data_IF_557021343534
#
_entry.id   IF_557021343534
#
_cell.length_a   1.000
_cell.length_b   1.000
_cell.length_c   1.000
_cell.angle_alpha   90.00
_cell.angle_beta   90.00
_cell.angle_gamma   90.00
#
_symmetry.space_group_name_H-M   'P 1'
#
loop_
_entity.id
_entity.type
_entity.pdbx_description
1 polymer ?
#
# COMPACT_ATOMS: atom_id res chain seq x y z
N UNK A 1 8.88 -67.93 -55.14
CA UNK A 1 7.62 -67.26 -54.61
C UNK A 1 7.82 -66.25 -53.68
N UNK A 2 7.35 -65.10 -54.50
CA UNK A 2 7.74 -63.78 -54.03
C UNK A 2 7.03 -63.60 -52.58
N UNK A 3 7.56 -63.01 -51.57
CA UNK A 3 8.02 -62.51 -50.09
C UNK A 3 7.70 -60.58 -50.06
N UNK A 4 6.78 -59.90 -50.34
CA UNK A 4 6.77 -58.86 -50.35
C UNK A 4 7.50 -58.27 -48.51
N UNK A 5 8.56 -57.66 -48.59
CA UNK A 5 8.63 -56.62 -47.05
C UNK A 5 7.93 -55.32 -47.63
N UNK A 6 7.45 -55.48 -46.53
CA UNK A 6 6.62 -53.64 -46.28
C UNK A 6 7.60 -52.79 -45.76
N UNK A 7 8.21 -52.08 -46.43
CA UNK A 7 8.47 -51.08 -45.79
C UNK A 7 7.93 -49.88 -45.05
N UNK A 8 7.88 -50.22 -43.83
CA UNK A 8 7.36 -49.08 -42.41
C UNK A 8 7.95 -47.51 -42.55
N UNK A 9 7.83 -46.65 -43.50
CA UNK A 9 8.18 -45.29 -43.37
C UNK A 9 7.71 -45.01 -41.82
N UNK A 10 8.93 -44.70 -41.33
CA UNK A 10 9.52 -43.61 -40.20
C UNK A 10 9.17 -42.53 -41.22
N UNK A 11 8.00 -42.19 -40.57
CA UNK A 11 7.66 -40.39 -40.94
C UNK A 11 8.22 -39.73 -39.92
N UNK A 12 9.54 -39.22 -39.94
CA UNK A 12 9.86 -38.39 -38.87
C UNK A 12 9.05 -37.05 -38.79
N UNK A 13 8.42 -37.33 -37.75
CA UNK A 13 8.12 -35.84 -36.76
C UNK A 13 8.63 -34.54 -36.39
N UNK A 14 9.34 -34.57 -37.53
CA UNK A 14 9.71 -33.03 -37.86
C UNK A 14 8.64 -31.85 -37.27
N UNK A 15 8.31 -31.68 -35.63
CA UNK A 15 7.01 -30.51 -35.54
C UNK A 15 8.10 -29.38 -35.82
N UNK A 16 7.75 -28.72 -36.38
CA UNK A 16 7.77 -27.40 -36.54
C UNK A 16 7.75 -26.64 -36.17
N UNK A 17 8.89 -25.63 -35.24
CA UNK A 17 8.31 -24.95 -34.08
C UNK A 17 7.30 -23.63 -34.56
N UNK A 18 6.24 -24.01 -33.76
CA UNK A 18 5.22 -22.95 -34.22
C UNK A 18 5.79 -21.93 -33.94
N UNK A 19 5.70 -20.82 -35.22
CA UNK A 19 6.19 -19.88 -34.97
C UNK A 19 5.67 -18.26 -34.76
N UNK A 20 4.21 -18.92 -34.95
CA UNK A 20 3.68 -17.65 -34.47
C UNK A 20 2.42 -18.27 -32.93
N UNK A 21 2.70 -18.40 -32.12
CA UNK A 21 1.96 -18.40 -30.57
C UNK A 21 2.06 -17.22 -29.89
N UNK A 22 0.39 -17.17 -29.34
CA UNK A 22 0.40 -15.54 -28.90
C UNK A 22 0.78 -15.95 -27.84
N UNK A 23 1.51 -14.59 -26.98
CA UNK A 23 2.24 -15.00 -25.62
C UNK A 23 1.21 -15.12 -24.30
N UNK A 24 -0.28 -14.99 -24.45
CA UNK A 24 -1.31 -15.35 -23.85
C UNK A 24 -1.40 -16.94 -23.56
N UNK A 25 -1.17 -17.68 -24.53
CA UNK A 25 -1.00 -18.98 -24.88
C UNK A 25 -0.12 -19.93 -24.38
N UNK A 26 1.06 -18.98 -24.55
CA UNK A 26 1.97 -19.64 -23.62
C UNK A 26 2.26 -19.32 -22.39
N UNK A 27 1.80 -18.06 -22.18
CA UNK A 27 1.76 -18.06 -20.58
C UNK A 27 0.75 -18.93 -19.69
N UNK A 28 -0.48 -19.41 -20.17
CA UNK A 28 -1.26 -20.17 -19.97
C UNK A 28 -0.96 -21.32 -19.58
N UNK A 29 -0.38 -22.19 -20.23
CA UNK A 29 0.92 -23.30 -20.92
C UNK A 29 1.40 -23.53 -19.81
N UNK A 30 2.24 -22.63 -19.78
CA UNK A 30 3.85 -22.26 -19.07
C UNK A 30 3.04 -22.06 -17.19
N UNK A 31 2.27 -21.30 -16.78
CA UNK A 31 1.51 -20.84 -15.68
C UNK A 31 1.01 -22.52 -15.17
N UNK A 32 0.51 -23.27 -15.73
CA UNK A 32 -0.19 -24.03 -15.64
C UNK A 32 0.96 -25.50 -15.50
N UNK A 33 2.19 -25.63 -15.90
CA UNK A 33 3.10 -26.54 -16.01
C UNK A 33 3.59 -26.28 -14.71
N UNK A 34 3.89 -25.01 -14.59
CA UNK A 34 5.06 -24.75 -13.62
C UNK A 34 3.60 -24.61 -11.95
N UNK A 35 2.87 -24.33 -12.11
CA UNK A 35 2.06 -24.46 -10.80
C UNK A 35 1.87 -25.93 -10.32
N UNK A 36 1.33 -26.69 -11.21
CA UNK A 36 1.69 -28.01 -10.96
C UNK A 36 2.38 -28.49 -10.48
N UNK A 37 3.83 -28.14 -11.03
CA UNK A 37 4.71 -29.02 -10.48
C UNK A 37 5.67 -28.33 -9.87
N UNK A 38 5.69 -26.96 -9.36
CA UNK A 38 6.62 -26.37 -8.60
C UNK A 38 5.75 -25.25 -7.78
N UNK A 39 4.57 -25.36 -7.66
CA UNK A 39 3.82 -23.97 -6.63
C UNK A 39 4.19 -23.81 -5.45
N UNK A 40 4.95 -24.54 -4.39
CA UNK A 40 5.44 -23.85 -3.11
C UNK A 40 6.99 -22.74 -3.77
N UNK A 41 7.34 -23.30 -4.66
CA UNK A 41 8.45 -22.32 -5.35
C UNK A 41 7.89 -20.77 -6.05
N UNK A 42 6.53 -20.77 -6.80
CA UNK A 42 6.28 -19.96 -6.90
C UNK A 42 5.16 -18.84 -5.75
N UNK A 43 4.88 -19.95 -4.91
CA UNK A 43 3.98 -19.05 -3.50
C UNK A 43 5.12 -18.78 -2.57
N UNK A 44 6.16 -19.43 -2.99
CA UNK A 44 7.59 -18.50 -1.92
C UNK A 44 7.91 -17.21 -2.89
N UNK A 45 8.36 -17.55 -4.20
CA UNK A 45 8.59 -15.93 -5.10
C UNK A 45 7.51 -14.86 -4.89
N UNK A 46 6.32 -15.29 -4.49
CA UNK A 46 5.08 -14.23 -4.48
C UNK A 46 5.62 -13.40 -3.03
N UNK A 47 5.64 -14.55 -2.04
CA UNK A 47 5.61 -13.87 -0.70
C UNK A 47 6.72 -13.37 -0.11
N UNK A 48 7.97 -13.32 -1.37
CA UNK A 48 9.29 -12.54 -0.90
C UNK A 48 9.22 -11.70 -1.79
N UNK A 49 8.57 -11.12 -2.53
CA UNK A 49 8.67 -9.98 -4.07
C UNK A 49 9.08 -8.78 -2.89
N UNK A 50 8.85 -8.20 -1.81
CA UNK A 50 8.98 -7.54 -0.97
C UNK A 50 10.74 -8.18 -0.32
N UNK A 51 10.87 -8.71 -0.35
CA UNK A 51 12.51 -9.10 0.54
C UNK A 51 13.78 -9.74 -0.17
N UNK A 52 13.38 -9.18 -1.82
CA UNK A 52 14.71 -9.26 -2.77
C UNK A 52 15.18 -10.64 -2.88
N UNK A 53 14.67 -11.91 -3.03
CA UNK A 53 15.04 -13.26 -2.98
C UNK A 53 15.53 -13.34 -4.40
N UNK A 54 16.74 -13.13 -4.69
CA UNK A 54 17.08 -13.30 -5.93
C UNK A 54 17.37 -14.75 -6.52
N UNK A 55 17.30 -15.67 -5.40
CA UNK A 55 17.66 -17.13 -5.82
C UNK A 55 16.59 -17.68 -5.92
N UNK A 56 15.43 -17.53 -5.36
CA UNK A 56 13.81 -18.10 -5.60
C UNK A 56 13.95 -17.83 -7.31
N UNK A 57 13.69 -16.52 -7.39
CA UNK A 57 13.58 -15.93 -8.77
C UNK A 57 14.26 -16.38 -9.56
N UNK A 58 15.97 -16.55 -9.55
CA UNK A 58 16.76 -17.54 -10.46
C UNK A 58 16.42 -18.98 -11.02
N UNK A 59 15.80 -19.23 -9.90
CA UNK A 59 15.53 -21.01 -9.68
C UNK A 59 13.75 -20.91 -10.57
N UNK A 60 13.21 -19.90 -10.31
CA UNK A 60 11.92 -19.99 -11.08
C UNK A 60 12.12 -19.83 -13.08
N UNK A 61 12.78 -18.98 -12.85
CA UNK A 61 13.17 -18.27 -14.23
C UNK A 61 13.93 -19.87 -14.87
N UNK A 62 14.90 -20.41 -14.37
CA UNK A 62 15.15 -21.78 -14.81
C UNK A 62 14.21 -22.63 -15.23
N UNK A 63 13.54 -22.89 -14.62
CA UNK A 63 12.39 -23.68 -14.49
C UNK A 63 11.60 -23.61 -15.62
N UNK A 64 11.07 -21.71 -15.78
CA UNK A 64 10.79 -21.50 -16.78
C UNK A 64 11.23 -22.01 -18.38
N UNK A 65 13.03 -21.46 -18.15
CA UNK A 65 13.59 -21.58 -19.42
C UNK A 65 13.88 -22.93 -19.69
N UNK A 66 13.96 -24.17 -18.69
CA UNK A 66 13.92 -25.74 -19.23
C UNK A 66 12.27 -26.02 -20.11
N UNK A 67 11.35 -25.20 -19.09
CA UNK A 67 10.06 -26.11 -20.25
C UNK A 67 10.21 -25.28 -21.44
N UNK A 68 10.52 -23.88 -21.52
CA UNK A 68 10.29 -23.16 -23.07
C UNK A 68 11.42 -24.52 -24.03
N UNK A 69 12.32 -25.22 -23.48
CA UNK A 69 13.68 -25.50 -23.96
C UNK A 69 12.81 -27.15 -24.94
N UNK A 70 12.75 -28.23 -23.78
CA UNK A 70 12.05 -29.26 -24.00
C UNK A 70 10.86 -29.19 -24.71
N UNK A 71 9.88 -28.22 -24.78
CA UNK A 71 8.50 -27.97 -25.77
C UNK A 71 9.03 -27.14 -26.98
N UNK A 72 10.12 -26.70 -27.12
CA UNK A 72 10.62 -26.30 -28.10
C UNK A 72 9.45 -24.65 -28.53
N UNK A 73 9.48 -23.90 -27.20
CA UNK A 73 8.52 -22.77 -27.46
C UNK A 73 9.00 -21.58 -27.61
N UNK A 74 8.92 -20.58 -28.54
CA UNK A 74 9.09 -19.06 -28.28
C UNK A 74 8.41 -18.59 -28.83
N UNK A 75 8.07 -17.43 -29.10
CA UNK A 75 7.34 -16.29 -29.06
C UNK A 75 7.94 -15.53 -30.22
N UNK A 76 7.11 -14.43 -31.19
CA UNK A 76 7.49 -13.66 -31.85
C UNK A 76 8.13 -11.97 -31.92
N UNK A 77 8.97 -11.98 -31.82
CA UNK A 77 9.40 -10.67 -31.79
C UNK A 77 10.22 -10.97 -30.18
N UNK A 78 10.55 -11.66 -29.64
CA UNK A 78 11.12 -11.94 -28.38
C UNK A 78 12.43 -12.75 -28.24
N UNK A 79 13.60 -12.64 -27.63
CA UNK A 79 14.57 -13.64 -27.30
C UNK A 79 14.26 -14.35 -26.39
N UNK A 80 14.48 -15.22 -26.26
CA UNK A 80 14.37 -16.58 -25.57
C UNK A 80 14.45 -16.10 -23.54
N UNK A 81 15.20 -15.36 -23.48
CA UNK A 81 15.43 -14.37 -22.07
C UNK A 81 14.39 -13.25 -21.59
N UNK A 82 14.12 -12.58 -22.91
CA UNK A 82 13.02 -12.20 -22.64
C UNK A 82 11.49 -12.19 -22.80
N UNK A 83 11.26 -13.64 -22.91
CA UNK A 83 9.93 -14.17 -23.13
C UNK A 83 10.17 -14.61 -21.28
N UNK A 84 11.60 -15.31 -21.10
CA UNK A 84 11.75 -15.71 -19.68
C UNK A 84 11.32 -15.25 -18.76
N UNK A 85 11.62 -13.99 -18.82
CA UNK A 85 11.56 -12.48 -17.92
C UNK A 85 10.06 -12.51 -17.79
N UNK A 86 9.59 -12.05 -18.83
CA UNK A 86 8.21 -11.39 -19.55
C UNK A 86 7.06 -13.03 -18.66
N UNK A 87 7.40 -13.74 -19.09
CA UNK A 87 6.73 -15.25 -18.34
C UNK A 87 6.50 -14.87 -16.49
N UNK A 88 8.31 -15.20 -15.93
CA UNK A 88 8.36 -14.76 -14.57
C UNK A 88 7.70 -13.43 -14.11
N UNK A 89 7.69 -12.24 -14.54
CA UNK A 89 6.75 -11.44 -14.05
C UNK A 89 5.39 -11.34 -14.27
N UNK A 90 5.05 -12.34 -15.30
CA UNK A 90 3.48 -11.83 -15.23
C UNK A 90 3.14 -13.18 -14.53
N UNK A 91 3.58 -14.60 -14.00
CA UNK A 91 3.42 -15.26 -13.07
C UNK A 91 3.51 -15.17 -11.74
N UNK A 92 4.96 -14.79 -11.32
CA UNK A 92 5.76 -14.49 -10.58
C UNK A 92 5.88 -13.08 -9.51
N UNK A 93 5.73 -11.85 -10.38
CA UNK A 93 5.37 -10.49 -10.08
C UNK A 93 3.74 -10.21 -9.99
N UNK A 94 3.63 -8.91 -9.97
CA UNK A 94 2.35 -8.14 -10.07
C UNK A 94 2.13 -7.75 -11.64
N UNK A 95 3.07 -8.48 -12.92
CA UNK A 95 2.72 -8.51 -14.04
C UNK A 95 3.71 -6.37 -14.17
N UNK A 96 2.79 -5.73 -15.36
CA UNK A 96 3.70 -4.20 -15.19
C UNK A 96 3.51 -3.21 -13.95
N UNK A 97 2.89 -3.72 -13.25
CA UNK A 97 2.10 -3.18 -12.02
C UNK A 97 3.69 -2.72 -10.67
N UNK A 98 4.40 -4.02 -11.37
CA UNK A 98 5.92 -4.11 -10.20
C UNK A 98 6.58 -3.18 -10.05
N UNK A 99 6.63 -2.96 -11.26
CA UNK A 99 7.68 -1.48 -11.63
C UNK A 99 6.56 0.17 -10.68
N UNK A 100 5.71 0.30 -10.79
CA UNK A 100 5.35 1.12 -9.82
C UNK A 100 4.89 0.93 -8.82
N UNK A 101 4.80 0.03 -8.22
CA UNK A 101 4.35 -0.56 -6.88
C UNK A 101 5.71 -0.13 -5.83
N UNK A 102 7.01 -0.38 -6.41
CA UNK A 102 8.01 -0.29 -6.20
C UNK A 102 9.12 0.92 -6.56
N UNK A 103 8.50 1.63 -7.02
CA UNK A 103 8.96 2.76 -8.11
C UNK A 103 9.06 4.04 -7.08
N UNK A 104 10.05 5.04 -7.58
CA UNK A 104 10.00 6.31 -6.80
C UNK A 104 9.05 6.92 -7.32
N UNK A 105 8.61 7.95 -6.06
CA UNK A 105 7.72 9.13 -6.44
C UNK A 105 6.39 8.57 -7.09
N UNK A 106 5.47 7.61 -6.90
CA UNK A 106 4.54 7.63 -6.99
C UNK A 106 3.43 7.16 -5.82
N UNK A 107 2.12 8.03 -5.77
CA UNK A 107 1.74 8.00 -4.52
C UNK A 107 0.21 6.59 -4.95
N UNK A 108 -0.47 7.17 -5.70
CA UNK A 108 -0.97 6.08 -6.10
C UNK A 108 -1.29 5.29 -7.71
N UNK A 109 -2.06 4.08 -7.52
CA UNK A 109 -1.81 3.84 -8.90
C UNK A 109 -3.67 3.53 -8.89
N UNK A 110 -3.77 3.28 -9.80
CA UNK A 110 -5.52 3.27 -10.08
C UNK A 110 -6.26 2.35 -11.32
N UNK A 111 -6.34 1.26 -11.10
CA UNK A 111 -7.30 0.01 -12.05
C UNK A 111 -8.25 0.49 -12.19
N UNK A 112 -8.84 0.99 -13.22
CA UNK A 112 -10.48 1.88 -13.36
C UNK A 112 -11.20 0.12 -14.60
N UNK A 113 -10.40 -0.41 -15.31
CA UNK A 113 -10.51 -1.71 -15.88
C UNK A 113 -9.65 -2.09 -16.26
N UNK A 114 -9.10 -3.69 -16.75
CA UNK A 114 -7.90 -4.27 -17.51
C UNK A 114 -7.42 -3.32 -17.99
N UNK A 115 -8.10 -2.70 -18.95
CA UNK A 115 -7.54 -1.85 -20.09
C UNK A 115 -6.76 -0.25 -19.10
N UNK A 116 -7.54 0.31 -18.89
CA UNK A 116 -7.62 1.35 -18.17
C UNK A 116 -7.18 1.29 -16.78
N UNK A 117 -5.81 1.92 -16.67
CA UNK A 117 -4.72 1.86 -15.75
C UNK A 117 -4.21 3.43 -15.75
N UNK A 118 -4.29 4.06 -14.48
CA UNK A 118 -3.59 4.89 -14.18
C UNK A 118 -2.36 5.23 -12.89
N UNK A 119 -1.89 5.89 -13.10
CA UNK A 119 -0.76 6.17 -11.83
C UNK A 119 -0.54 8.34 -11.57
N UNK A 120 -1.16 7.87 -10.20
CA UNK A 120 -0.54 9.56 -9.53
C UNK A 120 0.67 9.59 -9.06
N UNK A 121 1.47 10.65 -9.66
CA UNK A 121 2.80 10.97 -8.78
C UNK A 121 2.69 12.00 -7.98
N UNK A 122 3.47 12.41 -6.63
CA UNK A 122 3.76 12.90 -5.53
C UNK A 122 4.07 14.06 -5.90
N UNK A 123 4.00 14.73 -7.28
CA UNK A 123 3.84 16.29 -7.75
C UNK A 123 2.27 16.56 -8.29
N UNK A 124 1.54 15.69 -8.19
CA UNK A 124 0.30 15.61 -8.63
C UNK A 124 -0.37 15.26 -9.91
N UNK A 125 0.73 14.81 -10.75
CA UNK A 125 0.78 14.74 -11.93
C UNK A 125 0.22 13.16 -11.90
N UNK A 126 -0.86 13.32 -12.86
CA UNK A 126 -1.71 11.81 -12.88
C UNK A 126 -1.40 11.61 -15.04
N UNK A 127 -1.11 9.99 -14.96
CA UNK A 127 -0.78 9.86 -16.27
C UNK A 127 -1.43 8.36 -16.41
N UNK A 128 -1.99 8.30 -17.78
CA UNK A 128 -2.59 7.45 -18.33
C UNK A 128 -1.74 6.23 -18.83
N UNK A 129 -1.51 4.83 -18.46
CA UNK A 129 -0.60 4.31 -18.98
C UNK A 129 -1.33 3.76 -19.99
N UNK A 130 -0.07 3.61 -20.85
CA UNK A 130 -0.21 2.36 -22.00
C UNK A 130 -0.30 1.01 -21.98
N UNK A 131 0.28 0.72 -20.97
CA UNK A 131 0.17 -0.85 -20.57
C UNK A 131 -0.68 -1.12 -20.07
N UNK A 132 -1.32 -2.34 -20.14
CA UNK A 132 -2.45 -3.07 -19.53
C UNK A 132 -2.31 -4.54 -19.47
N UNK A 133 -3.00 -4.91 -18.44
CA UNK A 133 -3.27 -6.41 -18.74
C UNK A 133 -4.00 -7.12 -20.13
N UNK A 134 -3.52 -8.40 -20.22
CA UNK A 134 -3.88 -9.23 -21.04
C UNK A 134 -5.13 -9.34 -21.77
N UNK A 135 -6.43 -9.48 -20.34
CA UNK A 135 -7.85 -9.32 -20.01
C UNK A 135 -8.52 -9.33 -19.07
N UNK A 136 -9.46 -9.04 -18.33
CA UNK A 136 -10.44 -9.42 -17.36
C UNK A 136 -10.22 -9.99 -16.67
N UNK A 137 -9.60 -11.02 -16.57
CA UNK A 137 -9.24 -12.58 -16.03
C UNK A 137 -7.67 -12.40 -15.50
N UNK A 138 -7.15 -11.77 -16.42
CA UNK A 138 -5.61 -11.90 -16.29
C UNK A 138 -5.43 -10.79 -15.01
N UNK A 139 -6.08 -9.35 -15.04
CA UNK A 139 -6.25 -8.09 -14.45
C UNK A 139 -6.94 -8.72 -12.60
N UNK A 140 -7.88 -9.64 -12.55
CA UNK A 140 -8.51 -10.34 -11.72
C UNK A 140 -7.33 -10.89 -11.10
N UNK A 141 -6.67 -12.03 -12.14
CA UNK A 141 -5.69 -13.19 -11.33
C UNK A 141 -3.91 -12.53 -10.59
N UNK A 142 -3.76 -10.89 -11.26
CA UNK A 142 -3.11 -10.41 -10.61
C UNK A 142 -3.46 -9.42 -9.42
N UNK A 143 -4.72 -9.13 -9.33
CA UNK A 143 -4.63 -8.44 -7.71
C UNK A 143 -4.98 -9.71 -7.15
N UNK A 144 -5.78 -10.22 -7.44
CA UNK A 144 -5.71 -11.66 -6.55
C UNK A 144 -4.24 -11.89 -6.11
N UNK A 145 -3.16 -12.22 -6.73
CA UNK A 145 -2.10 -12.07 -6.48
C UNK A 145 -1.34 -11.42 -5.08
N UNK A 146 -1.76 -10.09 -5.65
CA UNK A 146 -1.41 -9.30 -4.54
C UNK A 146 -2.16 -9.31 -2.69
N UNK A 147 -3.41 -9.31 -3.37
CA UNK A 147 -4.01 -9.56 -2.22
C UNK A 147 -3.92 -10.95 -1.35
N UNK A 148 -3.16 -12.08 -1.70
CA UNK A 148 -2.90 -13.19 -0.90
C UNK A 148 -1.54 -13.23 -0.54
N UNK A 149 -0.69 -12.22 -1.06
CA UNK A 149 0.79 -11.94 -0.27
C UNK A 149 0.16 -11.49 1.59
N UNK A 150 -0.45 -10.80 1.63
CA UNK A 150 -1.43 -10.19 2.62
C UNK A 150 -2.21 -10.92 3.52
N UNK A 151 -2.82 -12.77 2.76
CA UNK A 151 -3.81 -13.41 3.54
C UNK A 151 -5.01 -13.15 3.23
N UNK A 152 -5.31 -12.01 2.25
CA UNK A 152 -6.73 -11.63 1.89
C UNK A 152 -7.33 -12.49 0.90
N UNK A 153 -8.38 -12.66 0.41
CA UNK A 153 -9.00 -13.36 -0.54
C UNK A 153 -9.93 -12.75 -1.17
N UNK A 154 -9.55 -12.68 -2.79
CA UNK A 154 -10.82 -12.00 -3.19
C UNK A 154 -11.84 -12.62 -4.22
N UNK A 155 -12.92 -13.38 -3.93
CA UNK A 155 -13.86 -13.86 -4.74
C UNK A 155 -15.23 -13.65 -4.74
N UNK A 156 -16.11 -14.34 -5.30
CA UNK A 156 -17.60 -14.05 -5.70
C UNK A 156 -18.68 -14.13 -3.98
N UNK A 157 -17.78 -14.41 -2.98
CA UNK A 157 -18.45 -14.37 -1.37
C UNK A 157 -17.68 -13.23 -0.83
N UNK A 158 -16.92 -12.46 -1.56
CA UNK A 158 -15.92 -11.61 -1.01
C UNK A 158 -15.77 -10.20 -1.98
N UNK A 159 -16.17 -9.67 -3.32
CA UNK A 159 -15.76 -9.18 -3.98
C UNK A 159 -15.26 -7.52 -3.75
N UNK A 160 -15.74 -7.19 -2.74
CA UNK A 160 -14.93 -5.99 -2.52
C UNK A 160 -13.81 -6.29 -1.19
N UNK A 161 -12.68 -5.91 -0.93
CA UNK A 161 -11.68 -6.12 -0.08
C UNK A 161 -10.95 -4.54 -0.24
N UNK A 162 -10.99 -4.16 1.15
CA UNK A 162 -10.38 -3.15 1.62
C UNK A 162 -8.98 -3.38 2.73
N UNK A 163 -7.40 -3.38 2.03
CA UNK A 163 -6.64 -4.27 3.15
C UNK A 163 -5.68 -3.48 2.34
N UNK A 164 -3.91 -3.86 3.17
CA UNK A 164 -2.92 -3.75 3.34
C UNK A 164 -2.09 -4.53 2.77
N UNK A 165 -1.54 -3.96 1.04
CA UNK A 165 -0.29 -5.29 0.76
C UNK A 165 1.03 -5.39 1.51
N UNK A 166 1.37 -3.93 2.02
CA UNK A 166 2.69 -3.83 3.12
C UNK A 166 2.40 -3.14 4.06
N UNK A 167 3.40 -2.51 4.76
CA UNK A 167 3.36 -1.68 5.72
C UNK A 167 3.19 -0.46 5.37
N UNK A 168 3.10 0.28 4.13
CA UNK A 168 2.98 1.14 3.37
C UNK A 168 2.23 1.44 2.25
N UNK A 169 1.57 0.21 2.18
CA UNK A 169 1.03 -0.12 0.76
C UNK A 169 -0.62 -0.52 0.79
N UNK A 170 -2.16 0.59 0.71
CA UNK A 170 -3.01 0.07 1.18
C UNK A 170 -3.80 -0.58 -0.55
N UNK A 171 -4.44 -0.92 -0.60
CA UNK A 171 -5.15 -1.27 -1.81
C UNK A 171 -6.85 -1.60 -1.29
N UNK A 172 -7.46 -0.95 -2.16
CA UNK A 172 -9.05 -0.84 -2.00
C UNK A 172 -9.27 -1.64 -3.32
N UNK A 173 -10.46 -2.97 -3.31
CA UNK A 173 -10.70 -3.72 -4.35
C UNK A 173 -12.02 -3.73 -4.96
N UNK A 174 -12.53 -3.61 -6.25
CA UNK A 174 -14.60 -4.18 -6.48
C UNK A 174 -14.04 -5.48 -7.52
N UNK A 175 -14.24 -6.30 -7.77
CA UNK A 175 -14.84 -7.15 -8.73
C UNK A 175 -16.24 -7.08 -9.30
N UNK A 176 -16.51 -8.64 -9.83
CA UNK A 176 -18.18 -8.76 -10.47
C UNK A 176 -18.02 -9.28 -8.87
N UNK A 177 -19.51 -9.20 -8.55
CA UNK A 177 -20.62 -8.27 -9.41
C UNK A 177 -20.85 -7.39 -9.32
N UNK A 178 -20.09 -6.19 -8.49
CA UNK A 178 -19.81 -5.17 -7.68
C UNK A 178 -19.29 -4.19 -9.14
N UNK A 179 -18.81 -4.54 -10.42
CA UNK A 179 -18.29 -4.11 -11.31
C UNK A 179 -18.81 -5.09 -12.60
N UNK A 180 -18.66 -4.73 -13.70
CA UNK A 180 -19.43 -5.31 -14.71
C UNK A 180 -18.27 -6.29 -15.26
N UNK A 181 -18.33 -7.08 -16.23
CA UNK A 181 -17.57 -8.16 -16.41
C UNK A 181 -16.60 -7.86 -17.13
N UNK A 182 -16.72 -7.08 -18.05
CA UNK A 182 -15.74 -6.62 -19.33
C UNK A 182 -14.95 -5.44 -18.48
N UNK A 183 -15.00 -4.81 -17.38
CA UNK A 183 -14.23 -4.32 -16.26
C UNK A 183 -12.64 -5.31 -15.88
N UNK A 184 -13.28 -6.37 -15.63
CA UNK A 184 -12.72 -7.72 -14.40
C UNK A 184 -12.54 -7.20 -13.34
N UNK A 185 -11.34 -6.12 -12.90
CA UNK A 185 -11.30 -5.55 -11.52
C UNK A 185 -10.79 -4.26 -11.39
N UNK A 186 -12.24 -3.59 -10.92
CA UNK A 186 -11.31 -2.00 -10.07
C UNK A 186 -10.65 -2.24 -8.73
N UNK A 187 -9.09 -1.05 -8.72
CA UNK A 187 -8.47 -1.48 -7.75
C UNK A 187 -7.65 -0.08 -7.42
N UNK A 188 -8.12 0.52 -6.53
CA UNK A 188 -6.99 1.84 -6.10
C UNK A 188 -5.75 1.40 -4.91
N UNK A 189 -4.45 1.11 -5.08
CA UNK A 189 -3.33 1.69 -4.73
C UNK A 189 -3.15 2.12 -4.50
N UNK A 190 -3.01 2.82 -2.75
CA UNK A 190 -2.10 3.94 -2.53
C UNK A 190 -0.68 3.49 -2.04
N UNK A 191 0.38 4.20 -2.24
CA UNK A 191 1.60 4.11 -1.98
C UNK A 191 1.69 5.30 -0.76
N UNK A 192 2.11 5.07 0.86
CA UNK A 192 2.25 6.13 1.87
C UNK A 192 3.62 5.95 1.48
N UNK A 193 4.05 6.73 0.66
CA UNK A 193 5.62 7.37 0.99
C UNK A 193 5.94 8.34 2.23
N UNK A 194 6.02 8.00 2.98
CA UNK A 194 6.55 8.47 4.52
C UNK A 194 8.05 9.52 4.08
N UNK A 195 8.13 10.05 2.84
CA UNK A 195 8.93 11.45 3.11
C UNK A 195 8.94 12.45 4.81
N UNK A 196 9.84 11.63 5.17
CA UNK A 196 10.43 12.59 6.55
C UNK A 196 11.22 14.06 6.04
N UNK A 197 9.99 14.96 5.75
CA UNK A 197 10.53 16.49 5.93
C UNK A 197 11.17 16.93 7.49
N UNK A 198 11.99 17.31 6.60
CA UNK A 198 12.85 18.38 7.78
C UNK A 198 12.07 19.99 8.08
N UNK A 199 12.29 20.72 9.58
CA UNK A 199 11.94 22.13 9.00
C UNK A 199 11.86 23.01 7.86
N UNK A 200 13.55 22.26 7.29
CA UNK A 200 13.61 23.57 6.11
C UNK A 200 12.77 23.23 5.29
N UNK A 201 11.89 22.90 4.67
CA UNK A 201 11.32 22.37 3.68
C UNK A 201 9.82 22.77 3.98
N UNK A 202 9.13 22.86 5.26
CA UNK A 202 8.45 23.76 5.44
C UNK A 202 8.11 25.22 5.62
N UNK A 203 9.55 25.35 5.28
CA UNK A 203 9.64 26.98 5.30
C UNK A 203 9.73 27.55 4.45
N UNK A 204 10.63 26.73 3.10
CA UNK A 204 11.14 26.48 1.97
C UNK A 204 9.21 26.73 0.55
N UNK A 205 8.41 25.66 1.62
CA UNK A 205 7.36 25.77 0.81
C UNK A 205 6.41 26.86 1.12
N UNK A 206 6.78 27.78 1.78
CA UNK A 206 5.86 28.98 3.01
C UNK A 206 4.68 28.43 3.04
N UNK A 207 4.92 26.92 3.58
CA UNK A 207 3.63 26.28 4.70
C UNK A 207 3.03 27.04 5.74
N UNK A 208 4.75 27.08 6.35
CA UNK A 208 3.98 28.01 7.96
C UNK A 208 5.36 28.77 7.85
N UNK A 209 5.55 29.92 8.92
CA UNK A 209 6.46 30.55 9.21
C UNK A 209 7.71 29.98 10.29
N UNK A 210 8.72 30.22 10.87
CA UNK A 210 9.87 29.79 11.82
C UNK A 210 9.06 29.90 13.00
N UNK A 211 8.90 31.06 13.51
CA UNK A 211 8.13 30.87 14.43
C UNK A 211 6.52 30.70 15.11
N UNK A 212 5.95 30.20 13.77
CA UNK A 212 5.35 28.77 14.12
C UNK A 212 5.86 27.66 14.13
N UNK A 213 6.75 26.98 13.51
CA UNK A 213 7.04 25.75 13.24
C UNK A 213 7.90 25.75 14.73
N UNK A 214 8.65 26.55 15.64
CA UNK A 214 9.11 26.87 16.90
C UNK A 214 7.85 26.32 18.30
N UNK A 215 6.86 27.61 18.09
CA UNK A 215 5.75 27.62 18.48
C UNK A 215 4.69 26.10 19.06
N UNK A 216 4.42 25.30 17.51
CA UNK A 216 4.23 24.00 17.60
C UNK A 216 4.96 22.89 18.09
N UNK A 217 6.29 22.95 17.83
CA UNK A 217 7.08 22.21 18.00
C UNK A 217 7.02 21.97 19.60
N UNK A 218 7.13 23.36 20.49
CA UNK A 218 7.21 23.74 21.95
C UNK A 218 6.30 22.79 22.20
N UNK A 219 4.87 23.33 21.67
CA UNK A 219 3.63 22.71 22.49
C UNK A 219 3.57 21.33 22.60
N UNK A 220 4.34 20.25 21.07
CA UNK A 220 4.33 19.37 21.50
C UNK A 220 4.96 18.91 22.52
N UNK A 221 6.32 19.37 22.65
CA UNK A 221 7.75 18.80 23.81
C UNK A 221 6.81 19.07 24.81
N UNK A 222 5.82 20.12 25.25
CA UNK A 222 5.52 20.12 26.78
C UNK A 222 4.23 19.37 27.00
N UNK A 223 3.88 18.42 25.99
CA UNK A 223 2.28 17.58 25.94
C UNK A 223 1.11 18.03 25.93
N UNK A 224 1.37 19.41 25.18
CA UNK A 224 0.10 19.71 24.59
C UNK A 224 -0.82 18.84 23.42
N UNK A 225 -1.88 18.87 24.25
CA UNK A 225 -2.73 17.50 23.07
C UNK A 225 -3.19 18.54 21.57
N UNK A 226 -2.89 17.97 20.66
CA UNK A 226 -2.98 18.71 19.49
C UNK A 226 -3.75 18.21 18.15
N UNK A 227 -4.14 18.92 17.55
CA UNK A 227 -5.74 19.03 16.65
C UNK A 227 -4.76 19.42 15.31
N UNK A 228 -5.07 18.75 14.18
CA UNK A 228 -4.20 18.92 12.95
C UNK A 228 -5.39 18.82 12.00
N UNK A 229 -6.08 20.01 11.48
CA UNK A 229 -6.93 20.23 11.02
C UNK A 229 -6.97 20.81 9.52
N UNK A 230 -8.09 20.34 8.18
CA UNK A 230 -7.62 20.37 7.03
C UNK A 230 -8.35 19.27 5.79
N UNK A 231 -8.68 20.12 4.88
CA UNK A 231 -9.07 18.99 3.90
C UNK A 231 -8.28 17.69 3.42
N UNK A 232 -8.86 16.84 2.61
CA UNK A 232 -8.22 15.71 1.87
C UNK A 232 -6.83 16.20 1.14
N UNK A 233 -5.87 15.53 1.35
CA UNK A 233 -4.01 15.56 0.77
C UNK A 233 -3.94 17.32 1.18
N UNK A 234 -3.93 17.77 2.29
CA UNK A 234 -3.50 19.21 2.45
C UNK A 234 -2.35 19.26 3.65
N UNK A 235 -2.12 17.59 3.74
CA UNK A 235 -0.53 17.89 4.04
C UNK A 235 -0.40 17.61 5.63
N UNK A 236 -1.52 17.21 6.25
CA UNK A 236 -2.15 17.30 7.64
C UNK A 236 -1.08 16.11 8.01
N UNK A 237 -1.24 14.71 7.59
CA UNK A 237 -0.28 13.84 8.19
C UNK A 237 1.55 14.32 8.15
N UNK A 238 1.67 14.60 6.94
CA UNK A 238 3.15 15.39 7.03
C UNK A 238 3.42 16.09 7.81
N UNK A 239 2.64 16.96 8.35
CA UNK A 239 2.68 18.12 9.60
C UNK A 239 3.06 17.03 10.92
N UNK A 240 1.83 16.44 11.17
CA UNK A 240 1.78 16.05 12.25
C UNK A 240 3.40 14.93 12.40
N UNK A 241 3.85 13.80 11.34
CA UNK A 241 4.90 13.40 11.38
C UNK A 241 5.95 13.90 11.43
N UNK A 242 6.04 14.99 10.98
CA UNK A 242 6.95 16.35 11.21
C UNK A 242 7.23 16.63 12.99
N UNK A 243 6.39 17.49 13.64
CA UNK A 243 5.64 17.60 15.00
C UNK A 243 6.39 16.34 15.77
N UNK A 244 5.75 15.01 14.94
CA UNK A 244 5.89 13.88 16.28
C UNK A 244 7.47 14.01 16.57
N UNK A 245 8.62 14.11 15.48
CA UNK A 245 9.83 13.87 15.47
C UNK A 245 10.60 15.26 16.31
N UNK A 246 9.81 15.68 16.78
CA UNK A 246 10.02 16.52 17.85
C UNK A 246 10.09 15.94 19.36
N UNK A 247 9.54 15.42 19.35
CA UNK A 247 9.26 14.90 20.99
C UNK A 247 10.62 14.08 21.69
N UNK A 248 10.78 14.55 22.76
CA UNK A 248 12.16 13.77 23.27
C UNK A 248 11.91 11.99 23.42
N UNK A 249 13.20 11.62 23.06
CA UNK A 249 13.23 10.30 23.24
C UNK A 249 13.43 9.15 23.84
N UNK A 250 13.35 9.98 25.47
CA UNK A 250 12.66 9.43 26.71
C UNK A 250 11.24 8.92 26.60
N UNK A 251 10.34 10.27 25.93
CA UNK A 251 9.29 9.55 25.81
C UNK A 251 8.64 8.45 25.14
N UNK A 252 7.48 7.69 25.50
CA UNK A 252 6.32 6.66 25.07
C UNK A 252 5.56 7.21 24.20
N UNK A 253 5.59 7.02 22.85
CA UNK A 253 4.72 7.08 21.87
C UNK A 253 3.98 5.81 21.13
N UNK A 254 2.22 6.04 21.42
CA UNK A 254 1.90 4.77 21.00
C UNK A 254 0.90 5.65 19.93
N UNK A 255 0.85 5.02 18.52
CA UNK A 255 0.20 5.43 17.70
C UNK A 255 -0.63 4.66 17.27
N UNK A 256 -1.78 4.93 16.77
CA UNK A 256 -3.15 4.43 16.01
C UNK A 256 -3.41 4.78 15.01
N UNK A 257 -3.23 3.72 13.80
CA UNK A 257 -3.58 4.39 12.12
C UNK A 257 -4.50 2.97 12.00
N UNK A 258 -5.83 3.96 11.22
CA UNK A 258 -6.67 3.26 10.46
C UNK A 258 -5.91 2.15 8.73
N UNK A 259 -6.06 1.37 8.91
CA UNK A 259 -5.65 0.47 7.79
C UNK A 259 -4.17 0.40 7.40
N UNK A 260 -3.54 1.51 7.61
CA UNK A 260 -1.85 1.63 6.78
C UNK A 260 -1.12 2.45 7.88
N UNK A 261 -0.03 2.12 7.60
CA UNK A 261 1.14 2.82 8.68
C UNK A 261 1.55 3.81 7.62
N UNK A 262 1.24 5.38 7.72
CA UNK A 262 1.54 6.38 7.66
C UNK A 262 2.79 7.21 8.31
N UNK A 263 2.87 6.75 9.49
CA UNK A 263 3.87 7.40 10.38
C UNK A 263 4.91 6.37 10.67
N UNK A 264 5.75 6.79 10.04
CA UNK A 264 7.08 6.02 10.88
C UNK A 264 8.27 6.93 11.13
N UNK A 265 8.16 6.61 12.86
CA UNK A 265 8.87 7.61 13.89
C UNK A 265 9.56 6.67 14.37
N UNK A 266 10.43 5.61 13.63
CA UNK A 266 11.55 4.78 14.69
C UNK A 266 12.77 5.66 14.32
N UNK A 267 13.45 5.85 15.20
CA UNK A 267 14.68 6.23 14.95
C UNK A 267 15.96 5.23 15.66
N UNK A 268 17.08 5.39 14.13
CA UNK A 268 17.64 4.69 14.77
C UNK A 268 19.46 5.43 14.81
N UNK A 269 20.10 5.33 15.89
CA UNK A 269 21.28 5.42 16.15
C UNK A 269 22.58 4.92 15.28
N UNK A 270 23.66 5.44 15.35
CA UNK A 270 24.91 5.39 14.19
C UNK A 270 25.14 3.52 14.35
N UNK A 271 25.03 2.99 15.50
CA UNK A 271 24.96 1.56 15.79
C UNK A 271 23.93 0.99 15.31
N UNK A 272 22.85 1.06 14.67
CA UNK A 272 21.75 0.97 14.28
C UNK A 272 20.47 0.42 15.51
N UNK A 273 20.75 0.67 16.58
CA UNK A 273 19.54 0.26 17.89
C UNK A 273 18.90 1.31 17.52
N UNK A 274 17.89 0.99 18.12
CA UNK A 274 16.63 2.40 18.36
C UNK A 274 16.97 3.14 19.67
N UNK A 275 16.43 4.56 19.03
CA UNK A 275 16.89 5.04 20.19
C UNK A 275 15.58 6.27 21.14
N UNK A 276 14.36 5.80 20.19
CA UNK A 276 13.51 6.15 21.28
C UNK A 276 12.51 4.87 21.24
N UNK A 277 11.22 5.70 21.39
CA UNK A 277 10.27 4.78 22.51
C UNK A 277 8.62 4.41 21.55
N UNK A 278 8.67 3.87 20.02
CA UNK A 278 8.00 4.16 19.55
C UNK A 278 6.92 2.77 19.28
N UNK A 279 5.79 2.52 19.65
CA UNK A 279 4.64 1.53 19.23
C UNK A 279 3.95 2.14 18.46
N UNK A 280 3.85 1.48 17.21
CA UNK A 280 2.93 1.57 16.01
C UNK A 280 2.13 0.46 15.95
N UNK A 281 0.45 0.91 16.14
CA UNK A 281 -0.57 0.00 15.88
C UNK A 281 -1.29 0.57 14.68
N UNK A 282 -2.09 -0.40 13.94
CA UNK A 282 -3.08 -0.58 12.93
C UNK A 282 -4.24 -1.16 13.26
N UNK A 283 -5.27 -0.46 12.27
CA UNK A 283 -6.87 -1.33 13.09
C UNK A 283 -6.64 -2.32 12.18
N UNK A 284 -7.41 -3.17 12.16
CA UNK A 284 -7.35 -4.28 11.53
C UNK A 284 -9.19 -4.55 11.54
N UNK A 285 -9.71 -4.78 10.41
CA UNK A 285 -11.19 -4.80 10.00
C UNK A 285 -10.90 -6.54 9.52
N UNK A 286 -12.08 -7.44 9.53
CA UNK A 286 -12.29 -8.29 9.69
C UNK A 286 -13.79 -9.11 9.40
N UNK A 287 -14.01 -9.88 7.87
CA UNK A 287 -15.52 -10.39 8.22
C UNK A 287 -16.02 -10.65 9.26
N UNK A 288 -15.56 -11.55 10.43
CA UNK A 288 -15.99 -11.39 11.73
C UNK A 288 -15.51 -10.44 12.19
N UNK A 289 -17.03 -9.61 12.50
CA UNK A 289 -16.89 -8.35 13.59
C UNK A 289 -15.96 -8.49 14.92
N UNK A 290 -16.05 -9.43 15.63
CA UNK A 290 -15.57 -10.08 16.69
C UNK A 290 -14.18 -10.12 16.60
N UNK A 291 -13.40 -10.28 15.50
CA UNK A 291 -12.18 -10.27 15.28
C UNK A 291 -11.14 -8.95 14.61
N UNK A 292 -12.28 -8.14 14.54
CA UNK A 292 -12.20 -6.97 13.93
C UNK A 292 -11.50 -6.33 15.12
N UNK A 293 -10.04 -5.44 15.07
CA UNK A 293 -9.68 -3.93 15.47
C UNK A 293 -9.73 -2.98 15.27
N UNK A 294 -10.70 -1.89 16.15
CA UNK A 294 -11.13 -1.14 15.99
C UNK A 294 -10.49 -0.03 16.69
N UNK A 295 -9.72 1.37 16.30
CA UNK A 295 -9.26 2.30 16.57
C UNK A 295 -9.96 2.33 18.64
N UNK A 296 -11.02 2.69 18.96
CA UNK A 296 -11.42 2.58 20.41
C UNK A 296 -10.76 1.38 21.09
N UNK A 297 -10.89 0.20 20.18
CA UNK A 297 -10.21 -1.00 21.45
C UNK A 297 -8.41 -0.86 21.11
N UNK A 298 -7.86 0.21 20.37
CA UNK A 298 -6.64 0.57 20.21
C UNK A 298 -6.18 0.82 21.19
N UNK A 299 -6.94 2.18 21.35
CA UNK A 299 -6.84 3.31 22.49
C UNK A 299 -7.25 2.49 23.88
N UNK A 300 -8.02 1.62 24.28
CA UNK A 300 -8.17 1.18 25.57
C UNK A 300 -6.71 0.37 25.56
N UNK A 301 -6.59 -0.40 24.93
CA UNK A 301 -5.16 -1.09 24.91
C UNK A 301 -4.08 0.01 25.26
N UNK A 302 -4.05 1.23 24.37
CA UNK A 302 -2.95 2.07 24.89
C UNK A 302 -2.92 2.90 25.96
N UNK A 303 -3.91 3.07 26.97
CA UNK A 303 -3.95 3.39 28.15
C UNK A 303 -3.12 2.03 29.36
N UNK A 304 -3.18 0.87 28.86
CA UNK A 304 -2.54 0.14 29.47
C UNK A 304 -0.85 0.00 29.01
N UNK A 305 -0.57 0.47 28.08
CA UNK A 305 0.64 0.80 27.84
C UNK A 305 1.77 1.67 28.23
N UNK A 306 0.69 2.62 29.14
CA UNK A 306 1.55 3.69 29.93
C UNK A 306 2.00 4.90 29.21
N UNK A 307 1.86 5.52 27.81
CA UNK A 307 2.44 6.01 26.93
C UNK A 307 2.21 7.65 27.70
N UNK A 308 3.51 8.60 27.32
CA UNK A 308 3.31 9.61 27.50
C UNK A 308 2.43 10.62 26.30
N UNK A 309 2.64 10.16 24.95
CA UNK A 309 1.71 10.45 23.90
C UNK A 309 0.84 9.78 23.08
N UNK A 310 -0.58 9.56 22.91
CA UNK A 310 -1.27 8.65 22.20
C UNK A 310 -1.49 9.30 20.89
N UNK A 311 -0.96 9.08 19.87
CA UNK A 311 -1.25 9.78 18.25
C UNK A 311 -2.51 8.59 17.64
N UNK A 312 -3.53 9.37 17.28
CA UNK A 312 -4.57 9.15 16.19
C UNK A 312 -4.35 9.20 14.99
N UNK A 313 -3.79 8.76 14.56
CA UNK A 313 -3.65 9.09 13.01
C UNK A 313 -4.79 9.80 12.03
N UNK A 314 -5.93 9.47 12.34
CA UNK A 314 -7.29 9.99 11.61
C UNK A 314 -8.24 10.17 12.92
N UNK A 315 -9.02 10.90 13.54
CA UNK A 315 -10.26 10.89 13.62
C UNK A 315 -11.95 11.35 13.01
N UNK A 316 -12.53 10.32 13.04
CA UNK A 316 -13.75 10.68 12.27
C UNK A 316 -14.92 10.61 12.98
N UNK A 317 -15.56 10.00 14.30
CA UNK A 317 -16.45 10.03 15.09
C UNK A 317 -16.64 9.31 16.42
N UNK A 318 -16.57 8.27 16.56
CA UNK A 318 -16.77 7.68 18.37
C UNK A 318 -15.56 7.89 18.61
N UNK A 319 -14.55 7.88 17.78
CA UNK A 319 -13.05 7.88 18.45
C UNK A 319 -12.35 8.77 19.42
N UNK A 320 -13.68 9.60 19.07
CA UNK A 320 -12.83 11.41 19.47
C UNK A 320 -13.49 11.10 21.21
N UNK A 321 -14.45 10.46 21.74
CA UNK A 321 -15.02 10.14 23.10
C UNK A 321 -13.63 9.44 23.69
N UNK A 322 -13.35 8.23 23.21
CA UNK A 322 -12.12 7.18 23.75
C UNK A 322 -11.14 8.52 23.71
N UNK A 323 -10.36 9.64 22.56
CA UNK A 323 -9.35 10.03 23.06
C UNK A 323 -9.37 11.05 23.81
N UNK A 324 -10.73 11.92 23.91
CA UNK A 324 -10.82 12.79 25.08
C UNK A 324 -10.86 11.89 26.74
N UNK A 325 -11.34 10.99 27.01
CA UNK A 325 -11.19 10.23 27.77
C UNK A 325 -9.88 9.90 28.09
N UNK A 326 -9.05 9.38 27.47
CA UNK A 326 -7.25 9.78 27.36
C UNK A 326 -6.90 10.98 27.86
N UNK A 327 -6.75 12.26 27.10
CA UNK A 327 -6.39 13.32 27.66
C UNK A 327 -7.30 13.51 29.10
N UNK A 328 -8.17 13.65 29.20
CA UNK A 328 -8.47 13.67 30.82
C UNK A 328 -7.84 12.54 31.75
N UNK A 329 -7.66 11.44 31.63
CA UNK A 329 -6.15 10.70 32.01
C UNK A 329 -5.02 11.33 32.57
N UNK A 330 -4.54 12.08 31.58
CA UNK A 330 -3.47 12.87 31.68
C UNK A 330 -2.32 12.26 30.39
N UNK A 331 -3.20 11.96 29.82
CA UNK A 331 -2.21 11.42 27.99
C UNK A 331 -1.98 12.19 27.32
N UNK A 332 -1.36 12.95 26.62
CA UNK A 332 -0.92 13.58 25.84
C UNK A 332 -1.27 13.10 24.38
N UNK A 333 -2.73 13.82 23.85
CA UNK A 333 -3.44 13.22 22.37
C UNK A 333 -3.32 14.16 21.44
N UNK A 334 -2.20 13.43 20.37
CA UNK A 334 -2.20 14.52 18.95
C UNK A 334 -3.17 13.50 17.80
N UNK A 335 -4.06 14.24 17.09
CA UNK A 335 -4.27 13.45 15.95
C UNK A 335 -4.69 14.66 14.70
N UNK A 336 -5.45 13.94 13.73
CA UNK A 336 -5.77 14.63 12.60
C UNK A 336 -7.19 14.56 12.30
N UNK A 337 -7.85 15.65 11.47
CA UNK A 337 -9.35 15.35 10.99
C UNK A 337 -9.53 16.07 10.30
N UNK A 338 -10.35 15.74 9.32
CA UNK A 338 -10.98 16.31 7.63
C UNK A 338 -12.01 17.46 8.79
N UNK A 339 -11.49 18.75 8.26
CA UNK A 339 -12.67 19.64 8.29
C UNK A 339 -11.90 20.72 7.28
N UNK A 340 -12.80 21.71 6.86
CA UNK A 340 -12.74 22.81 6.45
C UNK A 340 -12.33 24.08 7.51
N UNK A 341 -12.73 24.03 8.36
CA UNK A 341 -12.43 24.46 9.42
C UNK A 341 -12.11 24.47 10.81
N UNK A 342 -11.43 24.85 11.49
CA UNK A 342 -11.16 24.66 13.33
C UNK A 342 -12.04 25.06 13.59
N UNK A 343 -12.93 24.93 13.64
CA UNK A 343 -14.65 25.40 14.64
C UNK A 343 -15.80 25.56 14.41
N UNK A 344 -16.74 25.82 14.56
CA UNK A 344 -18.23 25.96 14.02
C UNK A 344 -19.01 27.46 14.17
N UNK A 345 -17.70 28.30 14.00
CA UNK A 345 -17.71 29.79 13.79
C UNK A 345 -17.45 30.56 12.39
N UNK A 346 -18.68 31.41 11.97
CA UNK A 346 -18.99 32.21 10.85
C UNK A 346 -17.98 32.18 9.85
N UNK A 347 -18.54 32.17 8.41
CA UNK A 347 -18.10 32.98 7.62
C UNK A 347 -16.57 33.78 7.04
N UNK A 348 -15.85 32.97 7.09
CA UNK A 348 -14.99 33.33 5.97
C UNK A 348 -14.19 32.39 5.51
N UNK A 349 -14.32 32.39 3.89
CA UNK A 349 -13.58 31.36 2.62
C UNK A 349 -12.40 31.06 3.23
N UNK A 350 -11.98 29.95 3.26
CA UNK A 350 -11.06 29.21 3.59
C UNK A 350 -10.64 29.00 2.11
N UNK A 351 -9.51 29.67 1.70
CA UNK A 351 -8.90 28.74 0.51
C UNK A 351 -8.90 27.57 -0.04
N UNK A 352 -8.89 27.07 -0.61
CA UNK A 352 -8.57 25.32 -0.80
C UNK A 352 -6.94 25.22 -0.47
N UNK A 353 -6.20 24.53 0.47
CA UNK A 353 -4.92 23.99 0.71
C UNK A 353 -4.44 24.70 1.78
N UNK A 354 -5.12 24.98 3.06
CA UNK A 354 -4.57 25.68 4.21
C UNK A 354 -4.53 24.13 4.62
N UNK A 355 -3.22 23.73 6.15
CA UNK A 355 -3.32 23.13 7.12
C UNK A 355 -4.12 23.89 8.43
N UNK A 356 -4.46 24.18 8.90
CA UNK A 356 -5.06 24.89 10.08
C UNK A 356 -4.80 23.60 11.52
N UNK A 357 -4.06 24.01 12.67
CA UNK A 357 -3.94 23.39 13.61
C UNK A 357 -4.68 24.16 14.96
N UNK A 358 -5.35 23.75 15.25
CA UNK A 358 -6.28 23.61 16.75
C UNK A 358 -5.73 23.18 18.23
N UNK A 359 -5.35 23.83 18.63
CA UNK A 359 -5.16 23.50 19.99
C UNK A 359 -6.08 23.90 21.24
N UNK A 360 -6.51 22.23 21.82
CA UNK A 360 -7.22 21.87 22.85
C UNK A 360 -7.02 22.10 24.17
N UNK A 361 -7.67 22.84 24.58
CA UNK A 361 -7.36 22.90 26.50
C UNK A 361 -8.69 22.48 26.76
N UNK A 362 -8.53 20.41 27.07
CA UNK A 362 -9.40 19.45 27.60
C UNK A 362 -9.52 19.94 28.51
N UNK A 363 -9.70 21.05 29.12
CA UNK A 363 -10.00 21.14 30.73
C UNK A 363 -11.18 22.53 30.87
N UNK A 364 -11.41 22.91 29.83
CA UNK A 364 -12.17 23.91 29.66
C UNK A 364 -13.15 23.59 28.53
N UNK A 365 -14.40 22.86 28.25
CA UNK A 365 -15.41 22.78 27.61
C UNK A 365 -15.07 22.61 26.17
N UNK A 366 -14.89 21.59 25.53
CA UNK A 366 -14.96 21.33 23.86
C UNK A 366 -15.64 22.45 22.89
N UNK A 367 -15.68 23.38 23.30
CA UNK A 367 -15.93 24.65 22.89
C UNK A 367 -15.42 25.63 22.59
N UNK A 368 -14.09 25.58 22.64
CA UNK A 368 -13.20 27.12 22.83
C UNK A 368 -11.72 26.87 22.29
N UNK A 369 -12.11 26.32 20.87
CA UNK A 369 -10.64 26.29 20.46
C UNK A 369 -10.39 27.68 20.49
N UNK A 370 -8.64 27.69 20.36
CA UNK A 370 -8.38 29.37 20.37
C UNK A 370 -7.57 28.82 19.01
N UNK A 371 -7.89 29.72 17.71
CA UNK A 371 -7.19 29.86 16.49
C UNK A 371 -6.09 30.40 16.58
N UNK A 372 -4.99 29.77 16.45
CA UNK A 372 -3.74 30.78 16.15
C UNK A 372 -3.75 31.30 14.75
#
# INVERSE_FOLDING_TARGET
MNGLISQTSTQNLFCRPDKNREFSDILNEVQTYISSKYSALVIDGINNINKGNDEVKAQVKRYIGKYLLDYRISAEGMTQQELIDKLYTEMAEFSFLTKYIFGTGIEEININSWDDVEVQYSNGETVKLEEKFESPDHAINVVRRMLHVSGMVLDNTSPAILGQLSKNIRIAVLKTPLVDEDVGVAASIRIVNAQKLKKEDFLRSGTAADEMMELMSALVRYGVSTTVAGATSSGKTTLTGWLLTTIPHDKRIFTIENGSRELDLVERGENGKIINKVIHTITRESEDEKKSITQDNLLDMALRFHPDYIVVGEMRSSEADSAQEAARTGHTVITTIHSNSCGPIHDKKCTKNQVKICIYDFYADFLSALLL
#
